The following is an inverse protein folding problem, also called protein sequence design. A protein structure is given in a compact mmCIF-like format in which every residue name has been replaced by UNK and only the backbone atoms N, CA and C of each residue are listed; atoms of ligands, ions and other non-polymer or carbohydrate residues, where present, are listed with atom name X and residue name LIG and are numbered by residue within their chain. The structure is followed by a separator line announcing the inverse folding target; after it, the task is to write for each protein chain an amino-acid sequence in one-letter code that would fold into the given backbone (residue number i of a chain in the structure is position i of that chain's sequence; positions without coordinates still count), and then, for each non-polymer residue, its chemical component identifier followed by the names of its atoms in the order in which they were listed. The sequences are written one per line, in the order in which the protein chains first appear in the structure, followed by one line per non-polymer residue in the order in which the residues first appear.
data_IF_651537067403
#
_entry.id   IF_651537067403
#
_cell.length_a   1.000
_cell.length_b   1.000
_cell.length_c   1.000
_cell.angle_alpha   90.00
_cell.angle_beta   90.00
_cell.angle_gamma   90.00
#
_symmetry.space_group_name_H-M   'P 1'
#
loop_
_entity.id
_entity.type
_entity.pdbx_description
1 polymer ?
#
# COMPACT_ATOMS: atom_id res chain seq x y z
N UNK A 1 -9.34 3.14 -27.50
CA UNK A 1 -9.22 3.05 -25.62
C UNK A 1 -7.81 3.33 -25.59
N UNK A 2 -7.85 4.43 -24.37
CA UNK A 2 -6.30 4.83 -24.34
C UNK A 2 -5.62 3.78 -23.70
N UNK A 3 -4.27 3.37 -24.32
CA UNK A 3 -3.58 2.91 -23.55
C UNK A 3 -2.82 2.91 -22.35
N UNK A 4 -3.34 1.83 -21.38
CA UNK A 4 -2.41 2.44 -20.38
C UNK A 4 -1.21 1.54 -19.75
N UNK A 5 0.36 2.27 -19.39
CA UNK A 5 1.19 1.73 -18.99
C UNK A 5 1.43 1.87 -17.38
N UNK A 6 2.09 0.71 -16.53
CA UNK A 6 2.03 0.65 -15.05
C UNK A 6 4.00 0.33 -14.97
N UNK A 7 4.12 1.19 -14.19
CA UNK A 7 5.63 0.62 -13.28
C UNK A 7 5.57 0.88 -11.87
N UNK A 8 6.50 0.21 -11.51
CA UNK A 8 6.91 0.40 -9.98
C UNK A 8 8.06 0.67 -9.63
N UNK A 9 8.55 1.22 -8.51
CA UNK A 9 9.81 1.37 -7.70
C UNK A 9 10.45 2.09 -6.66
N UNK A 10 11.04 1.06 -5.67
CA UNK A 10 11.30 1.70 -4.55
C UNK A 10 12.73 1.63 -4.58
N UNK A 11 13.16 2.81 -3.57
CA UNK A 11 14.24 3.58 -3.89
C UNK A 11 14.76 3.74 -2.34
N UNK A 12 15.65 3.31 -1.64
CA UNK A 12 15.75 3.39 -0.37
C UNK A 12 16.32 4.77 -0.17
N UNK A 13 15.73 5.79 0.87
CA UNK A 13 16.14 6.99 1.22
C UNK A 13 18.12 7.00 1.55
N UNK A 14 18.59 8.27 0.99
CA UNK A 14 19.92 8.44 1.20
C UNK A 14 20.38 7.92 2.92
N UNK A 15 19.50 8.46 4.00
CA UNK A 15 20.23 8.41 5.29
C UNK A 15 19.74 7.00 5.76
N UNK A 16 19.11 6.02 5.59
CA UNK A 16 18.75 4.66 5.54
C UNK A 16 19.98 3.96 5.09
N UNK A 17 20.57 4.36 3.82
CA UNK A 17 21.61 3.65 3.14
C UNK A 17 22.90 3.72 4.16
N UNK A 18 23.18 5.55 4.91
CA UNK A 18 24.02 5.39 5.25
C UNK A 18 24.28 4.87 6.59
N UNK A 19 22.95 4.73 7.19
CA UNK A 19 22.76 4.06 8.84
C UNK A 19 22.47 2.53 8.77
N UNK A 20 22.89 1.76 7.05
CA UNK A 20 22.73 0.59 6.84
C UNK A 20 21.59 -0.23 7.55
N UNK A 21 20.39 0.40 7.40
CA UNK A 21 19.31 0.26 7.56
C UNK A 21 18.48 -0.65 6.36
N UNK A 22 17.99 -1.38 6.33
CA UNK A 22 16.79 -2.41 5.08
C UNK A 22 16.14 -1.53 4.71
N UNK A 23 15.95 -1.18 3.56
CA UNK A 23 14.59 -0.78 2.88
C UNK A 23 12.99 -1.72 2.84
N UNK A 24 12.50 -0.38 3.82
CA UNK A 24 10.90 -0.88 4.61
C UNK A 24 10.16 -0.50 3.83
N UNK A 25 10.73 -0.16 2.53
CA UNK A 25 9.44 0.28 1.49
C UNK A 25 9.14 -0.96 0.48
N UNK A 26 7.92 -1.12 -0.34
CA UNK A 26 7.71 -1.96 -1.01
C UNK A 26 6.77 -1.28 -2.10
N UNK A 27 6.86 -1.96 -3.26
CA UNK A 27 6.03 -1.48 -4.36
C UNK A 27 6.23 -2.63 -5.55
N UNK A 28 5.12 -2.72 -6.34
CA UNK A 28 5.04 -4.06 -7.55
C UNK A 28 3.81 -3.48 -8.33
N UNK A 29 3.80 -4.16 -9.19
CA UNK A 29 2.82 -4.26 -10.23
C UNK A 29 2.54 -5.69 -10.93
N UNK A 30 1.24 -5.96 -11.48
CA UNK A 30 0.50 -6.49 -11.77
C UNK A 30 -0.48 -6.04 -13.17
N UNK A 31 0.44 -6.44 -14.26
CA UNK A 31 -0.27 -6.31 -15.95
C UNK A 31 -1.08 -7.57 -16.14
N UNK A 32 -2.34 -7.98 -16.66
CA UNK A 32 -2.76 -8.84 -17.27
C UNK A 32 -4.09 -8.41 -18.37
N UNK A 33 -3.91 -8.62 -19.61
CA UNK A 33 -5.02 -8.18 -20.43
C UNK A 33 -5.34 -6.96 -20.47
N UNK A 34 -6.28 -6.46 -20.23
CA UNK A 34 -6.38 -4.99 -20.48
C UNK A 34 -6.56 -4.30 -19.27
N UNK A 35 -5.79 -5.06 -17.97
CA UNK A 35 -6.16 -4.75 -15.88
C UNK A 35 -4.32 -4.24 -15.95
N UNK A 36 -4.41 -2.89 -14.94
CA UNK A 36 -3.43 -2.35 -15.09
C UNK A 36 -3.69 -2.11 -13.50
N UNK A 37 -2.59 -2.91 -12.34
CA UNK A 37 -2.85 -2.92 -11.21
C UNK A 37 -1.28 -2.68 -10.26
N UNK A 38 -1.04 -1.40 -9.83
CA UNK A 38 0.15 -0.74 -8.38
C UNK A 38 -0.28 -0.93 -7.56
N UNK A 39 0.95 -0.85 -6.78
CA UNK A 39 0.51 -1.22 -5.18
C UNK A 39 2.27 -0.80 -4.52
N UNK A 40 2.42 0.06 -3.63
CA UNK A 40 3.08 0.85 -2.86
C UNK A 40 2.80 0.67 -1.27
N UNK A 41 3.73 0.36 -0.73
CA UNK A 41 3.58 0.05 0.97
C UNK A 41 4.18 0.61 1.70
N UNK A 42 4.75 1.35 3.05
CA UNK A 42 5.94 1.94 3.74
C UNK A 42 5.70 0.83 5.20
N UNK A 43 6.89 0.43 5.44
CA UNK A 43 7.00 -0.11 6.20
C UNK A 43 7.91 0.76 7.34
N UNK A 44 6.68 0.64 8.71
CA UNK A 44 6.96 1.55 10.18
C UNK A 44 8.29 1.27 10.48
N UNK A 45 8.92 2.25 10.48
CA UNK A 45 10.60 2.19 11.43
C UNK A 45 10.91 2.35 13.11
N UNK A 46 9.96 2.34 13.31
CA UNK A 46 9.99 2.27 15.18
C UNK A 46 10.65 0.85 15.18
N UNK A 47 11.36 0.86 16.36
CA UNK A 47 11.85 -0.87 16.73
C UNK A 47 10.84 -1.81 17.32
N UNK A 48 9.86 -1.33 17.17
CA UNK A 48 8.80 -2.67 17.20
C UNK A 48 8.38 -3.33 16.52
N UNK A 49 9.00 -2.74 15.11
CA UNK A 49 8.22 -3.36 14.02
C UNK A 49 9.65 -3.82 12.92
N UNK A 50 9.87 -5.17 13.87
CA UNK A 50 11.14 -5.75 13.09
C UNK A 50 11.37 -6.25 12.01
N UNK A 51 10.10 -6.66 11.57
CA UNK A 51 10.09 -7.15 10.14
C UNK A 51 9.16 -6.66 8.94
N UNK A 52 9.07 -5.25 9.18
CA UNK A 52 8.36 -4.19 8.42
C UNK A 52 8.78 -4.02 6.92
N UNK A 53 9.82 -4.74 6.86
CA UNK A 53 10.52 -4.89 5.60
C UNK A 53 10.00 -6.41 4.40
N UNK A 54 9.22 -7.12 5.49
CA UNK A 54 8.74 -8.45 5.29
C UNK A 54 7.43 -7.90 4.64
N UNK A 55 6.93 -7.15 5.90
CA UNK A 55 5.35 -6.93 6.24
C UNK A 55 4.84 -5.76 4.75
N UNK A 56 5.81 -4.85 4.54
CA UNK A 56 5.61 -4.40 3.04
C UNK A 56 5.80 -5.09 1.81
N UNK A 57 6.17 -5.66 1.90
CA UNK A 57 6.12 -7.10 0.43
C UNK A 57 5.04 -7.83 0.85
N UNK A 58 4.64 -8.26 1.50
CA UNK A 58 3.35 -9.22 1.96
C UNK A 58 2.29 -8.14 1.54
N UNK A 59 2.07 -6.88 1.90
CA UNK A 59 1.07 -5.97 1.99
C UNK A 59 1.12 -5.81 0.56
N UNK A 60 1.64 -5.85 -0.62
CA UNK A 60 1.74 -5.33 -2.12
C UNK A 60 1.32 -6.31 -2.84
N UNK A 61 2.03 -7.67 -2.20
CA UNK A 61 2.00 -9.04 -2.56
C UNK A 61 0.27 -9.10 -2.57
N UNK A 62 -0.23 -9.43 -1.23
CA UNK A 62 -1.85 -9.74 -0.88
C UNK A 62 -2.40 -8.70 -1.95
N UNK A 63 -1.97 -7.57 -2.04
CA UNK A 63 -2.98 -6.08 -2.42
C UNK A 63 -3.33 -6.94 -4.07
N UNK A 64 -2.13 -7.01 -5.00
CA UNK A 64 -1.73 -7.28 -5.88
C UNK A 64 -3.24 -8.71 -6.50
N UNK A 65 -2.32 -9.44 -5.58
CA UNK A 65 -3.66 -11.27 -5.61
C UNK A 65 -4.65 -11.12 -5.81
N UNK A 66 -5.40 -10.23 -4.55
CA UNK A 66 -6.68 -10.32 -4.07
C UNK A 66 -7.51 -9.09 -5.37
N UNK A 67 -6.63 -8.36 -5.59
CA UNK A 67 -7.49 -7.07 -6.87
C UNK A 67 -7.14 -8.31 -7.85
N UNK A 68 -6.16 -8.86 -8.53
CA UNK A 68 -6.23 -9.69 -9.88
C UNK A 68 -7.17 -10.94 -9.68
N UNK A 69 -7.53 -11.21 -8.07
CA UNK A 69 -9.01 -12.63 -8.34
C UNK A 69 -10.00 -12.00 -8.10
N UNK A 70 -10.44 -10.83 -7.71
CA UNK A 70 -11.44 -9.68 -8.10
C UNK A 70 -11.88 -9.89 -9.20
N UNK A 71 -10.96 -9.15 -9.80
CA UNK A 71 -11.57 -8.56 -11.22
C UNK A 71 -11.65 -9.68 -12.45
N UNK A 72 -10.81 -10.83 -12.11
CA UNK A 72 -11.03 -12.73 -13.05
C UNK A 72 -11.66 -13.25 -12.49
N UNK A 73 -12.65 -12.68 -10.95
CA UNK A 73 -13.83 -13.40 -10.62
C UNK A 73 -15.23 -12.76 -11.73
N UNK A 74 -15.20 -11.41 -11.07
CA UNK A 74 -15.97 -10.77 -12.08
C UNK A 74 -16.29 -10.58 -13.26
N UNK A 75 -15.06 -10.90 -14.35
CA UNK A 75 -15.34 -11.52 -15.67
C UNK A 75 -16.00 -12.73 -16.10
N UNK A 76 -15.18 -13.82 -15.17
CA UNK A 76 -16.10 -15.07 -15.22
C UNK A 76 -17.77 -15.49 -15.16
N UNK A 77 -18.14 -14.54 -14.13
CA UNK A 77 -19.08 -14.26 -13.85
C UNK A 77 -20.12 -12.83 -14.28
N UNK A 78 -19.66 -12.41 -15.86
CA UNK A 78 -20.05 -11.43 -16.08
C UNK A 78 -20.54 -10.14 -15.42
N UNK A 79 -19.83 -10.19 -14.57
CA UNK A 79 -20.28 -9.00 -13.66
C UNK A 79 -19.27 -7.50 -14.23
N UNK A 80 -19.38 -6.20 -13.55
CA UNK A 80 -18.51 -5.25 -14.03
C UNK A 80 -17.04 -5.55 -13.01
N UNK A 81 -15.83 -5.13 -13.43
CA UNK A 81 -14.35 -5.27 -13.16
C UNK A 81 -14.16 -4.09 -12.59
N UNK A 82 -14.69 -3.06 -12.13
CA UNK A 82 -14.65 -1.85 -11.28
C UNK A 82 -15.90 -2.15 -9.99
N UNK A 83 -15.98 -2.29 -8.88
CA UNK A 83 -16.71 -2.20 -7.95
C UNK A 83 -18.17 -0.84 -8.01
N UNK A 84 -19.36 -1.74 -8.06
CA UNK A 84 -20.46 -0.52 -7.91
C UNK A 84 -20.22 0.14 -6.29
N UNK A 85 -19.61 -0.19 -5.52
CA UNK A 85 -20.02 0.31 -3.95
C UNK A 85 -18.71 -0.22 -3.14
N UNK A 86 -18.75 1.09 -1.89
CA UNK A 86 -17.49 0.59 -1.18
C UNK A 86 -18.01 -0.55 -0.38
N UNK A 87 -18.76 -1.54 0.02
CA UNK A 87 -19.13 -2.66 0.28
C UNK A 87 -18.30 -4.05 -0.41
N UNK A 88 -18.04 -4.17 -1.52
CA UNK A 88 -17.55 -5.13 -2.45
C UNK A 88 -15.85 -4.30 -2.19
N UNK A 89 -15.36 -3.06 -2.06
CA UNK A 89 -14.27 -2.80 -2.17
C UNK A 89 -13.94 -3.25 -0.31
N UNK A 90 -14.53 -3.24 0.71
CA UNK A 90 -14.27 -3.76 2.20
C UNK A 90 -13.96 -5.48 1.95
N UNK A 91 -14.82 -5.82 0.76
CA UNK A 91 -14.28 -7.47 0.52
C UNK A 91 -13.13 -7.89 -0.14
N UNK A 92 -12.68 -6.59 -0.82
CA UNK A 92 -11.25 -7.14 -1.08
C UNK A 92 -10.89 -6.82 -0.22
N UNK A 93 -10.24 -5.92 0.40
CA UNK A 93 -9.68 -5.25 1.86
C UNK A 93 -9.54 -6.66 3.09
N UNK A 94 -10.85 -7.00 3.13
CA UNK A 94 -10.55 -8.29 3.64
C UNK A 94 -9.78 -9.34 3.55
N UNK A 95 -10.33 -9.67 2.28
CA UNK A 95 -8.85 -10.56 1.48
C UNK A 95 -7.88 -10.11 0.96
N UNK A 96 -7.09 -9.03 0.88
CA UNK A 96 -5.78 -8.26 1.71
C UNK A 96 -5.18 -8.41 3.08
N UNK A 97 -5.83 -8.49 3.93
CA UNK A 97 -5.66 -8.52 5.12
C UNK A 97 -5.84 -9.96 5.54
N UNK A 98 -6.51 -10.99 5.11
CA UNK A 98 -6.38 -13.00 5.22
C UNK A 98 -4.96 -13.09 4.47
N UNK A 99 -4.54 -12.86 3.49
CA UNK A 99 -3.72 -12.98 2.58
C UNK A 99 -2.26 -12.64 3.17
N UNK A 100 -2.40 -11.56 3.68
CA UNK A 100 -1.41 -10.58 4.17
C UNK A 100 -1.26 -11.30 5.67
N UNK A 101 -1.67 -11.45 6.98
CA UNK A 101 -2.07 -12.65 7.93
C UNK A 101 -1.40 -13.67 7.79
N UNK A 102 -2.20 -14.32 6.92
CA UNK A 102 -1.66 -15.58 6.25
C UNK A 102 -0.22 -15.58 6.48
N UNK A 103 0.55 -14.42 5.40
CA UNK A 103 1.93 -14.74 4.85
C UNK A 103 2.55 -14.03 6.12
N UNK A 104 2.40 -13.74 7.06
CA UNK A 104 2.71 -13.16 8.20
C UNK A 104 3.15 -14.31 9.19
N UNK A 105 1.93 -15.35 9.57
CA UNK A 105 1.77 -16.15 10.03
C UNK A 105 2.67 -16.99 9.75
N UNK A 106 3.04 -17.64 8.71
CA UNK A 106 3.96 -18.16 7.43
C UNK A 106 5.67 -17.98 8.28
N UNK A 107 5.57 -17.13 7.62
CA UNK A 107 6.57 -16.66 7.84
C UNK A 107 7.16 -16.38 9.34
N UNK A 108 6.64 -16.49 10.34
CA UNK A 108 6.75 -16.65 11.67
C UNK A 108 6.88 -17.84 11.73
N UNK A 109 6.11 -18.90 11.03
CA UNK A 109 6.17 -20.22 11.61
C UNK A 109 7.49 -20.94 11.00
N UNK A 110 7.74 -20.37 10.10
CA UNK A 110 9.25 -20.77 9.05
C UNK A 110 10.38 -20.27 9.75
N UNK A 111 10.63 -18.84 10.26
CA UNK A 111 11.62 -18.44 10.92
C UNK A 111 11.16 -17.84 12.18
N UNK A 112 10.86 -18.32 13.44
CA UNK A 112 10.66 -17.30 14.80
C UNK A 112 11.48 -16.34 14.84
N UNK A 113 10.89 -15.37 15.89
CA UNK A 113 11.89 -14.30 16.46
C UNK A 113 13.18 -14.71 16.92
N UNK A 114 13.91 -14.10 16.89
CA UNK A 114 15.37 -14.20 17.02
C UNK A 114 15.69 -13.32 18.24
N UNK A 115 16.71 -14.29 19.53
CA UNK A 115 16.64 -12.93 20.61
C UNK A 115 17.07 -11.37 20.39
N UNK A 116 18.10 -11.67 18.71
CA UNK A 116 18.79 -10.25 18.10
C UNK A 116 17.89 -9.27 17.48
N UNK A 117 17.10 -9.98 17.11
CA UNK A 117 15.68 -9.32 16.60
C UNK A 117 14.74 -8.57 17.69
N UNK A 118 14.46 -9.21 18.55
CA UNK A 118 13.94 -8.95 19.76
C UNK A 118 14.63 -7.72 20.53
N UNK A 119 16.01 -7.58 20.97
CA UNK A 119 17.02 -6.89 21.85
C UNK A 119 16.64 -5.25 21.69
N UNK A 120 16.20 -4.71 20.57
CA UNK A 120 15.37 -3.55 20.80
C UNK A 120 14.06 -3.00 20.72
N UNK A 121 13.26 -4.13 21.14
CA UNK A 121 11.71 -4.26 20.93
C UNK A 121 11.61 -3.74 22.71
N UNK A 122 10.67 -3.03 22.53
CA UNK A 122 9.97 -2.74 23.69
C UNK A 122 9.87 -3.51 24.66
N UNK A 123 9.87 -3.58 25.75
CA UNK A 123 9.46 -4.53 26.83
C UNK A 123 7.88 -5.25 26.87
N UNK A 124 7.10 -4.41 26.49
CA UNK A 124 5.69 -4.83 26.27
C UNK A 124 5.36 -5.11 24.74
N UNK A 125 6.30 -5.51 24.00
CA UNK A 125 5.89 -5.64 22.63
C UNK A 125 6.68 -6.96 22.64
N UNK A 126 7.77 -7.27 23.39
CA UNK A 126 9.06 -8.25 23.49
C UNK A 126 7.57 -9.68 24.20
N UNK A 127 7.52 -9.00 25.26
CA UNK A 127 6.41 -10.30 26.01
C UNK A 127 5.84 -11.04 24.94
N UNK A 128 4.78 -10.19 24.01
CA UNK A 128 3.87 -10.58 23.21
C UNK A 128 4.38 -11.41 21.84
N UNK A 129 5.58 -10.83 21.64
CA UNK A 129 5.88 -11.29 20.82
C UNK A 129 6.42 -12.75 20.94
N UNK A 130 7.10 -12.87 21.62
CA UNK A 130 7.31 -14.30 22.23
C UNK A 130 6.46 -15.28 22.91
N UNK A 131 5.04 -14.76 22.76
CA UNK A 131 4.37 -15.61 23.09
C UNK A 131 3.14 -15.45 21.99
N UNK A 132 4.02 -15.30 20.65
CA UNK A 132 2.76 -15.70 19.44
C UNK A 132 1.69 -14.64 19.53
N UNK A 133 1.10 -13.81 20.42
CA UNK A 133 0.21 -13.01 20.55
C UNK A 133 -0.15 -11.93 19.70
N UNK A 134 0.91 -11.76 19.01
CA UNK A 134 1.04 -9.96 18.15
C UNK A 134 2.17 -10.08 17.16
N UNK A 135 2.06 -11.00 16.26
CA UNK A 135 3.06 -11.08 15.40
C UNK A 135 3.10 -10.66 14.29
N UNK A 136 1.96 -9.98 13.63
CA UNK A 136 1.39 -9.01 12.92
C UNK A 136 1.71 -7.55 13.39
N UNK A 137 2.02 -7.11 14.36
CA UNK A 137 2.50 -6.13 14.82
C UNK A 137 3.78 -5.80 14.38
N UNK A 138 4.95 -6.91 14.52
CA UNK A 138 6.19 -6.93 14.10
C UNK A 138 6.43 -6.44 12.10
N UNK A 139 5.42 -6.71 11.42
CA UNK A 139 5.12 -6.55 10.21
C UNK A 139 4.52 -5.31 10.03
N UNK A 140 3.81 -4.23 10.94
CA UNK A 140 2.89 -2.97 10.73
C UNK A 140 3.67 -2.57 9.26
N UNK A 141 2.85 -2.08 8.27
CA UNK A 141 2.99 -1.09 7.19
C UNK A 141 1.79 -0.69 6.60
N UNK A 142 2.10 0.62 5.57
CA UNK A 142 1.03 1.19 4.93
C UNK A 142 0.64 0.45 3.95
N UNK A 143 -0.27 0.39 2.56
CA UNK A 143 -0.83 0.08 1.90
C UNK A 143 -1.64 1.13 1.15
N UNK A 144 -1.00 1.56 -0.16
CA UNK A 144 -1.86 1.82 -1.21
C UNK A 144 -1.84 0.86 -2.41
N UNK A 145 -3.07 0.95 -3.26
CA UNK A 145 -3.44 -0.10 -4.19
C UNK A 145 -4.35 0.50 -5.15
N UNK A 146 -3.86 0.51 -6.77
CA UNK A 146 -4.81 1.34 -7.84
C UNK A 146 -5.42 -0.02 -8.78
N UNK A 147 -6.15 -0.39 -9.24
CA UNK A 147 -6.70 -1.10 -10.14
C UNK A 147 -7.15 -0.24 -11.26
N UNK A 148 -6.68 -0.48 -12.55
CA UNK A 148 -6.92 0.45 -13.90
C UNK A 148 -7.66 -0.68 -14.41
N UNK A 149 -8.85 -0.98 -15.17
CA UNK A 149 -9.88 -1.73 -16.10
C UNK A 149 -10.09 -0.66 -17.70
N UNK A 150 -10.70 -1.64 -18.55
CA UNK A 150 -11.19 -0.40 -19.59
C UNK A 150 -12.66 -0.05 -18.87
N UNK A 151 -13.25 -0.47 -17.80
CA UNK A 151 -14.83 0.19 -17.70
C UNK A 151 -14.38 1.09 -16.37
N UNK A 152 -13.18 1.46 -16.03
CA UNK A 152 -12.61 2.56 -15.21
C UNK A 152 -11.59 2.03 -14.49
N UNK A 153 -11.85 2.68 -13.07
CA UNK A 153 -10.71 2.41 -11.83
C UNK A 153 -11.22 2.49 -10.68
N UNK A 154 -10.56 2.12 -9.84
CA UNK A 154 -10.77 1.87 -8.28
C UNK A 154 -9.26 1.99 -7.22
N UNK A 155 -9.21 3.06 -5.69
CA UNK A 155 -8.52 2.96 -5.74
C UNK A 155 -8.65 2.44 -4.02
N UNK A 156 -7.58 1.48 -2.79
CA UNK A 156 -7.87 1.41 -2.01
C UNK A 156 -6.90 1.78 -0.86
N UNK A 157 -6.74 2.42 0.14
CA UNK A 157 -5.54 2.87 1.02
C UNK A 157 -5.87 3.06 2.51
N UNK A 158 -4.87 2.81 3.33
CA UNK A 158 -4.70 2.79 4.72
C UNK A 158 -3.14 3.20 4.59
N UNK A 159 -3.17 4.05 5.98
CA UNK A 159 -1.98 5.15 5.93
C UNK A 159 -2.23 6.33 5.35
N UNK A 160 -0.71 7.13 5.69
CA UNK A 160 -0.21 8.50 5.03
C UNK A 160 0.46 8.90 4.28
N UNK A 161 -0.09 7.41 2.85
CA UNK A 161 0.73 7.70 1.37
C UNK A 161 0.13 8.66 0.73
N UNK A 162 0.33 8.99 -0.56
CA UNK A 162 -0.31 9.90 -1.83
C UNK A 162 -0.96 8.78 -2.99
N UNK A 163 -1.92 8.98 -3.16
CA UNK A 163 -2.60 8.96 -4.30
C UNK A 163 -2.88 10.33 -5.03
N UNK A 164 -2.59 10.44 -6.36
CA UNK A 164 -2.86 11.68 -7.10
C UNK A 164 -2.97 11.28 -8.62
N UNK A 165 -3.98 12.07 -9.08
CA UNK A 165 -4.69 11.52 -10.67
C UNK A 165 -4.30 13.07 -11.40
N UNK A 166 -3.81 12.98 -12.48
CA UNK A 166 -3.54 14.02 -13.25
C UNK A 166 -4.61 13.72 -14.15
N UNK A 167 -5.93 14.54 -14.64
CA UNK A 167 -6.82 15.10 -15.12
C UNK A 167 -6.38 15.12 -16.43
N UNK A 168 -7.12 14.56 -17.85
CA UNK A 168 -6.40 15.12 -19.39
C UNK A 168 -6.83 16.66 -19.39
N UNK A 169 -7.23 17.56 -18.58
CA UNK A 169 -6.75 19.12 -18.51
C UNK A 169 -5.87 19.36 -18.08
N UNK A 170 -5.00 18.67 -17.25
CA UNK A 170 -4.07 18.97 -16.43
C UNK A 170 -3.90 19.30 -15.03
N UNK A 171 -5.77 19.10 -14.69
CA UNK A 171 -5.69 19.19 -13.25
C UNK A 171 -4.93 18.08 -12.15
N UNK A 172 -4.64 18.40 -11.36
CA UNK A 172 -4.19 16.95 -10.23
C UNK A 172 -5.21 17.22 -9.26
N UNK A 173 -5.49 16.31 -8.71
CA UNK A 173 -6.18 16.20 -7.67
C UNK A 173 -6.12 14.67 -6.81
N UNK A 174 -6.05 14.73 -5.41
CA UNK A 174 -5.85 13.64 -4.73
C UNK A 174 -7.77 12.91 -4.16
N UNK A 175 -7.90 11.81 -5.16
CA UNK A 175 -8.96 11.00 -4.90
C UNK A 175 -9.77 10.39 -3.96
N UNK A 176 -8.17 9.63 -3.55
CA UNK A 176 -8.78 8.80 -1.91
C UNK A 176 -8.70 10.04 -0.60
N UNK A 177 -9.64 10.60 -0.11
CA UNK A 177 -9.69 11.01 1.05
C UNK A 177 -8.78 10.97 1.59
N UNK A 178 -8.40 12.41 2.50
CA UNK A 178 -7.19 12.11 3.50
C UNK A 178 -7.65 11.05 4.69
N UNK A 179 -6.64 10.50 5.63
CA UNK A 179 -6.87 10.28 7.04
C UNK A 179 -6.39 10.80 8.18
N UNK A 180 -7.98 11.41 8.25
CA UNK A 180 -7.83 12.31 9.81
C UNK A 180 -6.90 11.88 11.13
N UNK A 181 -6.62 10.24 10.94
CA UNK A 181 -6.34 9.45 12.16
C UNK A 181 -4.67 9.30 11.61
N UNK A 182 -4.20 9.93 10.89
CA UNK A 182 -2.79 10.07 10.62
C UNK A 182 -2.22 11.49 10.96
N UNK A 183 -2.02 11.66 12.30
CA UNK A 183 -1.64 13.25 12.07
C UNK A 183 0.24 12.98 12.50
N UNK A 184 0.81 14.11 12.14
CA UNK A 184 2.54 13.96 12.83
C UNK A 184 3.15 12.57 12.33
N UNK A 185 3.29 11.35 13.59
CA UNK A 185 3.77 10.76 13.95
C UNK A 185 3.07 9.29 13.79
N UNK A 186 1.70 9.52 13.68
CA UNK A 186 0.76 8.60 13.96
C UNK A 186 -0.22 8.22 12.59
N UNK A 187 0.32 6.84 12.23
CA UNK A 187 -0.44 6.70 10.74
C UNK A 187 -0.92 5.49 11.19
N UNK A 188 -2.54 5.37 10.53
CA UNK A 188 -2.90 3.79 10.29
C UNK A 188 -2.48 2.89 9.73
N UNK A 189 -2.46 1.61 10.42
CA UNK A 189 -1.99 0.46 9.45
C UNK A 189 -2.56 -1.48 9.23
N UNK A 190 -2.07 -1.61 8.64
CA UNK A 190 -2.82 -3.05 7.94
C UNK A 190 -2.52 -3.80 9.25
N UNK A 191 -1.39 -3.50 10.01
CA UNK A 191 -1.65 -4.67 11.49
C UNK A 191 -2.17 -4.01 12.38
N UNK A 192 -3.00 -3.01 12.51
CA UNK A 192 -3.73 -2.70 13.55
C UNK A 192 -4.92 -3.38 13.56
N UNK A 193 -5.76 -3.45 15.10
CA UNK A 193 -7.06 -4.49 14.79
C UNK A 193 -8.23 -4.23 14.51
N UNK A 194 -8.48 -3.02 13.97
CA UNK A 194 -9.23 -1.96 13.44
C UNK A 194 -9.51 -1.73 11.97
N UNK A 195 -8.48 -2.07 11.09
CA UNK A 195 -7.35 -1.88 10.34
C UNK A 195 -8.62 -1.81 8.84
N UNK A 196 -9.77 -2.69 9.16
CA UNK A 196 -10.39 -2.62 7.88
C UNK A 196 -11.57 -1.60 8.39
N UNK A 197 -11.83 -1.27 9.45
CA UNK A 197 -12.17 0.10 9.63
C UNK A 197 -11.67 1.58 9.18
N UNK A 198 -10.52 1.41 8.95
CA UNK A 198 -9.19 2.77 8.04
C UNK A 198 -9.33 2.84 6.94
N UNK A 199 -9.38 1.51 6.30
CA UNK A 199 -9.58 2.05 4.77
C UNK A 199 -10.27 2.42 4.06
N UNK A 200 -9.64 3.45 3.25
CA UNK A 200 -10.12 4.38 2.60
C UNK A 200 -10.43 4.03 0.78
N UNK A 201 -11.45 4.37 0.45
CA UNK A 201 -11.67 4.01 -1.22
C UNK A 201 -11.70 5.05 -2.40
N UNK A 202 -11.26 4.77 -3.68
CA UNK A 202 -11.86 5.65 -4.78
C UNK A 202 -12.27 4.31 -5.53
N UNK A 203 -13.64 4.87 -5.77
CA UNK A 203 -14.57 4.40 -7.67
C UNK A 203 -14.83 5.30 -8.32
N UNK A 204 -13.89 5.10 -9.65
CA UNK A 204 -13.85 6.49 -10.80
C UNK A 204 -14.00 5.77 -11.95
N UNK A 205 -15.57 6.20 -12.67
CA UNK A 205 -15.60 5.51 -14.34
C UNK A 205 -14.68 6.29 -15.47
N UNK A 206 -14.37 7.60 -14.99
CA UNK A 206 -13.56 8.62 -15.82
C UNK A 206 -12.24 8.16 -15.48
N UNK A 207 -11.42 7.95 -17.22
CA UNK A 207 -10.21 7.74 -16.76
C UNK A 207 -9.69 9.12 -16.67
N UNK A 208 -8.19 8.77 -15.78
CA UNK A 208 -7.19 10.04 -15.74
C UNK A 208 -6.60 9.77 -16.95
N UNK A 209 -5.51 10.79 -17.08
CA UNK A 209 -4.23 10.40 -18.14
C UNK A 209 -3.02 10.32 -17.33
N UNK A 210 -2.99 9.99 -16.11
CA UNK A 210 -1.85 9.11 -15.14
C UNK A 210 -2.97 8.93 -13.16
N UNK A 211 -2.26 7.95 -13.32
CA UNK A 211 -2.20 7.69 -11.31
C UNK A 211 -0.99 7.66 -10.72
N UNK A 212 -0.40 8.00 -10.06
CA UNK A 212 0.49 8.08 -9.15
C UNK A 212 0.37 7.54 -7.77
N UNK A 213 0.68 6.96 -6.84
CA UNK A 213 0.75 6.37 -5.51
C UNK A 213 2.26 6.56 -5.15
N UNK A 214 2.34 6.93 -3.97
CA UNK A 214 3.67 7.11 -3.68
C UNK A 214 3.57 6.60 -1.90
N UNK A 215 4.57 6.44 -1.16
CA UNK A 215 4.71 6.50 -0.10
C UNK A 215 5.20 7.80 0.38
N UNK A 216 5.03 8.07 1.66
CA UNK A 216 5.19 9.55 2.31
C UNK A 216 6.69 9.93 2.63
N UNK A 217 7.71 9.50 2.12
CA UNK A 217 9.05 9.75 1.61
C UNK A 217 9.44 10.33 0.08
N UNK A 218 8.16 10.24 -0.98
CA UNK A 218 8.12 11.41 -1.67
C UNK A 218 7.52 12.84 -1.41
N UNK A 219 7.34 12.73 -0.14
CA UNK A 219 6.70 14.04 -0.06
C UNK A 219 7.83 14.92 0.80
N UNK A 220 8.47 13.97 1.48
CA UNK A 220 9.84 14.47 2.28
C UNK A 220 10.84 14.91 0.89
N UNK A 221 11.20 14.59 0.21
CA UNK A 221 11.94 14.85 -0.67
C UNK A 221 12.01 15.70 -1.66
N UNK A 222 10.60 16.93 -1.32
CA UNK A 222 10.14 18.23 -2.64
C UNK A 222 9.77 19.17 -0.59
N UNK A 223 10.72 20.27 -0.38
CA UNK A 223 10.40 21.44 0.11
C UNK A 223 8.95 21.97 0.26
N UNK A 224 8.11 21.53 -0.17
CA UNK A 224 6.60 22.18 -0.74
C UNK A 224 5.90 21.12 -1.05
N UNK A 225 4.48 21.27 -0.58
CA UNK A 225 3.22 20.38 -1.48
C UNK A 225 3.20 20.27 -3.02
N UNK A 226 4.39 21.08 -3.49
CA UNK A 226 4.52 21.67 -5.18
C UNK A 226 4.94 20.29 -5.83
N UNK A 227 5.05 18.53 -4.95
CA UNK A 227 4.93 17.93 -5.96
C UNK A 227 4.26 17.94 -7.32
N UNK A 228 2.89 18.63 -7.41
CA UNK A 228 1.98 18.67 -8.39
C UNK A 228 2.35 19.66 -9.42
N UNK A 229 3.45 20.44 -9.29
CA UNK A 229 3.45 21.48 -10.35
C UNK A 229 4.39 20.88 -11.44
N UNK A 230 3.41 21.57 -12.35
CA UNK A 230 4.42 21.70 -13.79
C UNK A 230 5.94 21.22 -14.23
N UNK A 231 6.47 21.56 -13.22
CA UNK A 231 8.09 21.31 -13.42
C UNK A 231 8.60 19.60 -12.96
N UNK A 232 7.73 19.25 -11.79
CA UNK A 232 7.72 17.46 -11.33
C UNK A 232 7.36 16.68 -12.46
N UNK A 233 6.00 17.41 -13.24
CA UNK A 233 5.88 16.33 -14.60
C UNK A 233 6.46 16.47 -15.58
N UNK A 234 7.54 17.40 -15.77
CA UNK A 234 8.21 17.61 -16.65
C UNK A 234 9.59 16.53 -16.60
N UNK A 235 10.01 16.47 -15.30
CA UNK A 235 11.46 15.72 -15.18
C UNK A 235 10.82 14.33 -15.02
N UNK A 236 10.06 13.47 -14.88
CA UNK A 236 8.56 12.51 -14.93
C UNK A 236 8.27 11.89 -16.85
N UNK A 237 8.72 12.96 -17.83
CA UNK A 237 8.68 12.73 -19.13
C UNK A 237 10.24 12.61 -19.27
#
# INVERSE_FOLDING_TARGET
MAEYYQFAHSVQGYNHIKANKVCQDASGECHFEDVCIIAVADGHGSDNYIRTDRGSKFAVSAALTAIKAFVQEARENHLSTVPDSETELIQVSKNILARWYTQVENDVACEPFQPEELAKVSEKYKQRYASGQYNAKAYGTTLIAVCMTNEGWFGIHIGDGKCVELLENGTLCEPIPWDEACEQNITTSICDSDAIEEFRYVIQKDFPAAIFIGSDGIDDSYSSCLLYTSDAADDLI
#
